data_IF_900127291711
#
_entry.id   IF_900127291711
#
_cell.length_a   1.000
_cell.length_b   1.000
_cell.length_c   1.000
_cell.angle_alpha   90.00
_cell.angle_beta   90.00
_cell.angle_gamma   90.00
#
_symmetry.space_group_name_H-M   'P 1'
#
loop_
_entity.id
_entity.type
_entity.pdbx_description
1 polymer ?
#
# COMPACT_ATOMS: atom_id res chain seq x y z
N UNK A 1 -6.63 3.25 -8.10
CA UNK A 1 -6.07 4.81 -7.80
C UNK A 1 -5.94 5.88 -9.32
N UNK A 2 -6.44 6.76 -9.12
CA UNK A 2 -5.73 7.22 -10.08
C UNK A 2 -4.56 8.03 -9.96
N UNK A 3 -3.16 7.76 -10.85
CA UNK A 3 -2.32 7.91 -10.90
C UNK A 3 -2.07 9.91 -10.84
N UNK A 4 -1.74 10.20 -9.86
CA UNK A 4 -1.76 11.30 -9.79
C UNK A 4 -0.74 12.05 -10.30
N UNK A 5 0.45 11.41 -9.97
CA UNK A 5 1.84 11.63 -10.95
C UNK A 5 1.64 12.09 -12.10
N UNK A 6 0.80 11.36 -13.13
CA UNK A 6 -0.03 11.60 -14.39
C UNK A 6 -0.67 13.16 -14.42
N UNK A 7 -0.75 13.71 -13.66
CA UNK A 7 -1.51 15.18 -13.72
C UNK A 7 -0.61 16.30 -13.20
N UNK A 8 0.39 15.99 -11.82
CA UNK A 8 0.90 16.50 -11.24
C UNK A 8 2.72 16.60 -11.01
N UNK A 9 2.92 15.35 -11.69
CA UNK A 9 4.46 15.00 -11.52
C UNK A 9 4.82 15.05 -10.30
N UNK A 10 6.35 14.58 -10.30
CA UNK A 10 6.96 14.63 -8.78
C UNK A 10 6.91 15.77 -8.16
N UNK A 11 6.94 17.25 -8.30
CA UNK A 11 7.36 18.28 -8.75
C UNK A 11 5.77 19.32 -8.73
N UNK A 12 5.06 19.41 -8.67
CA UNK A 12 3.54 20.17 -8.96
C UNK A 12 2.67 19.56 -10.79
N UNK A 13 1.99 20.92 -10.86
CA UNK A 13 0.76 20.30 -11.76
C UNK A 13 2.30 20.14 -13.36
N UNK A 14 1.61 19.57 -14.00
CA UNK A 14 2.15 18.89 -15.38
C UNK A 14 1.65 19.80 -16.57
N UNK A 15 2.03 21.14 -16.93
CA UNK A 15 1.29 21.86 -18.13
C UNK A 15 1.80 21.51 -19.50
N UNK A 16 1.08 20.45 -19.67
CA UNK A 16 1.25 19.68 -20.99
C UNK A 16 -0.25 21.14 -22.13
N UNK A 17 0.96 21.31 -22.88
CA UNK A 17 -0.54 21.78 -23.98
C UNK A 17 -1.15 21.11 -24.76
N UNK A 18 -0.87 20.00 -24.64
CA UNK A 18 -2.05 19.23 -25.20
C UNK A 18 -3.29 18.83 -24.16
N UNK A 19 -2.97 19.16 -22.76
CA UNK A 19 -4.14 18.96 -22.32
C UNK A 19 -5.19 19.65 -22.32
N UNK A 20 -6.59 19.20 -22.22
CA UNK A 20 -8.05 20.58 -22.75
C UNK A 20 -7.92 20.63 -20.88
N UNK A 21 -7.70 21.55 -20.62
CA UNK A 21 -8.56 22.40 -19.16
C UNK A 21 -9.65 23.19 -19.72
N UNK A 22 -10.70 23.30 -18.83
CA UNK A 22 -11.71 23.83 -18.57
C UNK A 22 -11.06 25.02 -17.65
N UNK A 23 -11.83 26.54 -17.74
CA UNK A 23 -11.84 27.45 -16.36
C UNK A 23 -11.22 28.78 -17.25
N UNK A 24 -10.84 28.72 -18.29
CA UNK A 24 -10.05 30.31 -18.39
C UNK A 24 -11.20 31.74 -18.38
N UNK A 25 -10.52 32.35 -17.38
CA UNK A 25 -11.12 33.09 -16.95
C UNK A 25 -12.39 33.42 -15.51
N UNK A 26 -12.14 31.93 -15.14
CA UNK A 26 -12.99 31.68 -13.97
C UNK A 26 -12.54 31.83 -12.74
N UNK A 27 -13.29 31.90 -11.64
CA UNK A 27 -12.51 32.02 -10.22
C UNK A 27 -12.52 30.90 -9.32
N UNK A 28 -12.33 31.01 -8.31
CA UNK A 28 -12.37 29.90 -7.09
C UNK A 28 -14.01 29.67 -7.12
N UNK A 29 -14.99 30.48 -6.80
CA UNK A 29 -16.36 29.96 -6.78
C UNK A 29 -17.06 29.26 -8.31
N UNK A 30 -15.97 30.17 -9.18
CA UNK A 30 -16.73 28.90 -10.64
C UNK A 30 -16.04 27.75 -10.99
N UNK A 31 -15.10 27.41 -9.89
CA UNK A 31 -14.33 26.27 -9.71
C UNK A 31 -15.31 25.49 -8.88
N UNK A 32 -15.71 26.02 -7.81
CA UNK A 32 -16.51 25.18 -6.85
C UNK A 32 -17.82 24.79 -7.21
N UNK A 33 -18.13 25.90 -8.42
CA UNK A 33 -19.46 25.28 -9.29
C UNK A 33 -19.69 24.49 -9.77
N UNK A 34 -18.60 24.37 -10.77
CA UNK A 34 -18.23 23.47 -11.79
C UNK A 34 -17.75 21.89 -11.00
N UNK A 35 -17.68 22.03 -10.24
CA UNK A 35 -16.84 20.98 -9.30
C UNK A 35 -18.56 19.67 -8.99
N UNK A 36 -19.83 20.96 -8.09
CA UNK A 36 -20.77 20.79 -7.73
C UNK A 36 -21.65 20.16 -8.51
N UNK A 37 -21.47 21.08 -9.98
CA UNK A 37 -22.29 20.86 -11.31
C UNK A 37 -21.53 19.03 -11.52
N UNK A 38 -20.67 18.81 -11.29
CA UNK A 38 -20.24 17.01 -12.03
C UNK A 38 -20.50 16.05 -10.68
N UNK A 39 -21.47 16.88 -9.54
CA UNK A 39 -21.86 15.97 -8.06
C UNK A 39 -20.63 15.46 -7.15
N UNK A 40 -20.00 16.06 -7.37
CA UNK A 40 -18.92 16.36 -5.84
C UNK A 40 -19.38 17.62 -4.74
N UNK A 41 -19.44 17.35 -3.50
CA UNK A 41 -20.08 18.20 -2.45
C UNK A 41 -18.93 18.76 -2.01
N UNK A 42 -18.87 20.42 -2.46
CA UNK A 42 -17.48 21.41 -2.24
C UNK A 42 -18.16 22.73 -1.77
N UNK A 43 -17.86 22.64 -0.66
CA UNK A 43 -18.69 24.04 -0.27
C UNK A 43 -17.54 25.26 -0.10
N UNK A 44 -16.51 24.99 0.06
CA UNK A 44 -14.83 25.36 0.23
C UNK A 44 -13.78 24.98 -0.68
N UNK A 45 -12.61 25.75 -1.04
CA UNK A 45 -11.26 25.11 -1.50
C UNK A 45 -10.07 25.19 -0.42
N UNK A 46 -9.64 23.91 -0.65
CA UNK A 46 -8.14 23.94 0.04
C UNK A 46 -6.94 24.16 -0.58
N UNK A 47 -6.88 25.09 -1.33
CA UNK A 47 -5.81 25.04 -2.05
C UNK A 47 -4.24 25.24 -1.55
N UNK A 48 -4.13 23.92 -0.60
CA UNK A 48 -3.13 22.95 -0.15
C UNK A 48 -2.01 22.63 -1.19
N UNK A 49 -2.69 22.03 -2.12
CA UNK A 49 -1.59 21.04 -3.45
C UNK A 49 -1.97 19.89 -2.78
N UNK A 50 -2.38 19.58 -2.01
CA UNK A 50 -3.06 18.07 -1.49
C UNK A 50 -4.51 17.22 -2.09
N UNK A 51 -4.43 16.16 -1.73
CA UNK A 51 -5.84 15.50 -2.12
C UNK A 51 -6.41 15.65 -1.45
N UNK A 52 -7.86 16.43 -1.51
CA UNK A 52 -8.84 16.56 -0.53
C UNK A 52 -9.67 15.45 -1.09
N UNK A 53 -10.24 15.02 0.20
CA UNK A 53 -11.39 13.90 -0.70
C UNK A 53 -13.03 14.70 0.07
N UNK A 54 -13.96 14.36 -0.65
CA UNK A 54 -15.55 14.77 -0.70
C UNK A 54 -16.40 13.85 -1.12
N UNK A 55 -17.20 14.37 -0.30
CA UNK A 55 -18.62 13.22 -0.68
C UNK A 55 -19.08 13.39 -1.89
N UNK A 56 -20.13 12.46 -2.56
CA UNK A 56 -20.27 12.57 -4.10
C UNK A 56 -21.65 12.68 -3.64
N UNK A 57 -22.53 13.33 -4.33
CA UNK A 57 -24.35 13.60 -4.69
C UNK A 57 -24.53 13.18 -6.08
N UNK A 58 -26.15 12.57 -5.75
CA UNK A 58 -26.83 11.79 -6.82
C UNK A 58 -26.64 12.43 -8.57
N UNK A 59 -26.30 13.73 -8.56
CA UNK A 59 -26.29 14.27 -10.01
C UNK A 59 -24.51 13.57 -10.66
N UNK A 60 -23.77 12.71 -9.93
CA UNK A 60 -22.58 12.54 -10.37
C UNK A 60 -22.62 10.87 -11.21
N UNK A 61 -23.55 10.87 -11.86
CA UNK A 61 -23.66 9.47 -12.82
C UNK A 61 -23.22 8.07 -12.15
N UNK A 62 -23.18 8.07 -10.45
CA UNK A 62 -23.51 7.04 -9.62
C UNK A 62 -24.12 7.27 -8.49
N UNK A 63 -24.42 6.20 -7.25
CA UNK A 63 -25.14 6.77 -6.46
C UNK A 63 -24.38 7.70 -5.59
N UNK A 64 -25.39 8.33 -4.74
CA UNK A 64 -24.42 9.27 -3.75
C UNK A 64 -23.81 8.41 -2.79
N UNK A 65 -23.08 8.81 -2.46
CA UNK A 65 -21.42 8.21 -0.72
C UNK A 65 -22.78 8.07 0.13
N UNK A 66 -22.76 7.13 1.11
CA UNK A 66 -23.39 7.23 2.10
C UNK A 66 -22.62 7.78 3.67
N UNK A 67 -23.52 7.84 4.50
CA UNK A 67 -22.92 9.31 5.36
C UNK A 67 -21.17 8.17 5.90
N UNK A 68 -20.67 9.16 6.05
CA UNK A 68 -19.26 8.95 6.27
C UNK A 68 -18.06 8.67 4.94
N UNK A 69 -19.11 8.28 3.46
CA UNK A 69 -18.22 7.80 2.88
C UNK A 69 -17.48 9.38 1.35
N UNK A 70 -16.38 9.18 1.03
CA UNK A 70 -16.07 10.64 0.06
C UNK A 70 -15.41 9.64 -0.95
N UNK A 71 -16.27 9.32 -2.09
CA UNK A 71 -15.55 8.73 -3.17
C UNK A 71 -15.31 9.84 -4.00
N UNK A 72 -15.92 11.30 -4.32
CA UNK A 72 -14.80 12.42 -4.83
C UNK A 72 -13.56 12.84 -4.20
N UNK A 73 -12.89 13.53 -5.36
CA UNK A 73 -12.10 14.07 -4.86
C UNK A 73 -11.55 15.31 -5.35
N UNK A 74 -10.43 16.24 -4.98
CA UNK A 74 -9.64 17.51 -5.74
C UNK A 74 -8.36 17.55 -5.17
N UNK A 75 -7.62 18.30 -5.89
CA UNK A 75 -6.72 18.66 -5.76
C UNK A 75 -6.52 20.10 -6.45
N UNK A 76 -6.01 21.29 -5.34
CA UNK A 76 -5.82 23.01 -6.14
C UNK A 76 -4.78 23.47 -5.38
N UNK A 77 -4.41 24.28 -6.71
CA UNK A 77 -3.03 24.76 -6.55
C UNK A 77 -3.44 26.58 -6.93
N UNK A 78 -3.48 27.23 -5.84
CA UNK A 78 -3.81 28.76 -6.04
C UNK A 78 -2.11 29.38 -5.76
N UNK A 79 -2.54 30.37 -6.85
CA UNK A 79 -1.30 31.57 -7.18
C UNK A 79 -1.57 32.54 -7.21
N UNK A 80 -1.39 33.73 -7.38
CA UNK A 80 -2.02 35.24 -7.00
C UNK A 80 -2.37 35.60 -8.45
N UNK A 81 -2.22 34.91 -9.24
CA UNK A 81 -2.68 35.13 -10.53
C UNK A 81 -3.48 34.00 -11.34
N UNK A 82 -3.59 32.42 -10.89
CA UNK A 82 -3.97 31.38 -11.55
C UNK A 82 -4.31 30.29 -10.49
N UNK A 83 -5.43 29.70 -10.91
CA UNK A 83 -6.18 28.21 -10.36
C UNK A 83 -5.96 27.29 -11.16
N UNK A 84 -5.52 26.44 -10.71
CA UNK A 84 -5.07 24.84 -11.37
C UNK A 84 -5.47 23.90 -10.65
N UNK A 85 -6.69 23.38 -10.88
CA UNK A 85 -7.17 22.10 -10.36
C UNK A 85 -6.95 21.07 -10.89
N UNK A 86 -7.74 19.80 -10.58
CA UNK A 86 -7.57 18.63 -10.76
C UNK A 86 -8.82 17.63 -10.05
N UNK A 87 -9.74 17.18 -10.59
CA UNK A 87 -10.78 16.83 -9.42
C UNK A 87 -11.55 15.61 -9.88
N UNK A 88 -12.49 14.98 -9.50
CA UNK A 88 -12.98 13.31 -10.19
C UNK A 88 -13.49 12.82 -8.99
N UNK A 89 -14.28 11.39 -10.06
CA UNK A 89 -14.52 10.37 -8.90
C UNK A 89 -13.99 9.43 -9.01
N UNK A 90 -14.16 8.59 -8.13
CA UNK A 90 -13.18 7.60 -8.05
C UNK A 90 -14.10 6.43 -8.39
N UNK A 91 -14.98 6.20 -8.23
CA UNK A 91 -16.18 4.54 -8.96
C UNK A 91 -16.37 5.00 -10.45
N UNK A 92 -16.36 6.16 -11.02
CA UNK A 92 -16.28 6.46 -12.22
C UNK A 92 -15.52 6.68 -13.28
N UNK A 93 -14.16 6.63 -12.82
CA UNK A 93 -12.84 6.96 -12.95
C UNK A 93 -12.69 8.17 -13.91
N UNK A 94 -14.08 8.98 -13.51
CA UNK A 94 -14.05 9.98 -14.43
C UNK A 94 -13.08 11.50 -13.71
N UNK A 95 -12.23 12.46 -14.29
CA UNK A 95 -11.47 13.60 -13.62
C UNK A 95 -11.48 14.71 -14.44
N UNK A 96 -11.38 15.63 -14.17
CA UNK A 96 -11.58 16.79 -14.80
C UNK A 96 -10.18 17.75 -14.32
N UNK A 97 -10.02 18.87 -15.38
CA UNK A 97 -8.92 19.24 -14.99
C UNK A 97 -9.41 20.95 -14.73
N UNK A 98 -9.10 21.56 -14.20
CA UNK A 98 -9.37 23.19 -14.35
C UNK A 98 -8.07 24.10 -14.15
N UNK A 99 -8.18 25.04 -15.13
CA UNK A 99 -6.82 25.84 -15.12
C UNK A 99 -7.85 27.67 -15.84
N UNK A 100 -7.61 28.44 -14.92
CA UNK A 100 -8.34 29.93 -14.85
C UNK A 100 -7.53 30.54 -15.33
N UNK A 101 -6.21 30.43 -16.19
CA UNK A 101 -5.30 30.86 -17.31
C UNK A 101 -5.22 29.74 -18.77
N UNK A 102 -5.42 30.32 -19.37
CA UNK A 102 -4.80 29.69 -20.81
C UNK A 102 -3.33 29.40 -20.95
N UNK A 103 -2.88 28.10 -20.73
CA UNK A 103 -1.38 27.77 -20.33
C UNK A 103 -1.18 28.23 -22.18
N UNK A 104 -1.95 28.51 -23.81
CA UNK A 104 -1.48 28.40 -24.57
C UNK A 104 -1.03 30.08 -25.03
N UNK A 105 -1.60 31.01 -23.87
CA UNK A 105 -1.54 31.87 -24.10
C UNK A 105 0.04 33.22 -23.13
N UNK A 106 0.60 31.83 -22.07
CA UNK A 106 1.52 32.43 -21.62
C UNK A 106 2.87 32.66 -22.20
N UNK A 107 3.30 33.42 -21.67
CA UNK A 107 4.43 33.70 -22.38
C UNK A 107 5.56 32.53 -21.46
N UNK A 108 6.84 32.30 -22.06
CA UNK A 108 7.51 31.45 -21.24
C UNK A 108 8.10 31.85 -20.14
N UNK A 109 8.32 32.99 -19.72
CA UNK A 109 9.09 33.75 -18.50
C UNK A 109 7.35 33.58 -17.37
N UNK A 110 6.08 33.67 -17.66
CA UNK A 110 4.99 33.53 -17.00
C UNK A 110 4.99 32.01 -16.78
N UNK A 111 5.55 30.66 -17.58
CA UNK A 111 5.01 29.43 -17.41
C UNK A 111 6.28 29.21 -16.66
N UNK A 112 7.76 29.75 -16.55
CA UNK A 112 8.61 29.31 -15.32
C UNK A 112 8.46 29.85 -14.03
N UNK A 113 7.74 31.34 -13.90
CA UNK A 113 7.40 31.88 -12.91
C UNK A 113 6.30 31.37 -12.35
N UNK A 114 5.05 30.78 -12.73
CA UNK A 114 4.19 29.98 -12.30
C UNK A 114 4.74 28.63 -11.41
N UNK A 115 5.31 27.74 -12.06
CA UNK A 115 6.01 26.86 -11.85
C UNK A 115 7.04 27.08 -10.85
N UNK A 116 7.47 28.05 -10.50
CA UNK A 116 8.45 28.53 -9.09
C UNK A 116 7.23 28.58 -8.42
N UNK A 117 6.58 29.50 -8.21
CA UNK A 117 5.44 30.00 -7.26
C UNK A 117 4.22 28.22 -7.14
N UNK A 118 4.13 27.37 -7.55
CA UNK A 118 3.98 26.24 -7.09
C UNK A 118 4.84 24.91 -6.63
N UNK A 119 5.74 25.33 -6.64
CA UNK A 119 6.85 24.07 -6.09
C UNK A 119 6.89 24.96 -4.65
N UNK A 120 7.07 26.30 -4.68
CA UNK A 120 7.02 26.86 -3.41
C UNK A 120 6.01 26.69 -2.58
N UNK A 121 4.41 26.72 -3.32
CA UNK A 121 3.35 26.27 -2.52
C UNK A 121 3.28 24.63 -2.14
N UNK A 122 3.48 23.91 -3.12
CA UNK A 122 3.95 22.67 -2.64
C UNK A 122 4.63 22.06 -1.44
N UNK A 123 5.97 23.02 -1.06
CA UNK A 123 7.20 22.39 -0.35
C UNK A 123 6.85 23.29 0.87
N UNK A 124 6.06 24.30 1.29
CA UNK A 124 5.14 25.23 2.11
C UNK A 124 4.12 24.24 2.91
N UNK A 125 3.31 23.44 1.92
CA UNK A 125 2.42 22.49 2.10
C UNK A 125 3.24 21.14 3.28
N UNK A 126 3.96 20.63 2.27
CA UNK A 126 4.45 19.67 3.00
C UNK A 126 5.69 20.00 4.40
N UNK A 127 5.92 21.01 4.57
CA UNK A 127 6.74 21.51 5.61
C UNK A 127 5.59 21.98 6.67
N UNK A 128 5.09 22.27 6.28
CA UNK A 128 3.40 22.38 7.26
C UNK A 128 3.09 21.15 7.45
N UNK A 129 2.47 20.35 7.08
CA UNK A 129 2.45 18.61 7.06
C UNK A 129 3.48 17.94 8.34
N UNK A 130 4.30 18.30 7.53
CA UNK A 130 5.78 17.41 8.67
C UNK A 130 5.51 18.28 9.83
N UNK A 131 5.53 19.34 9.96
CA UNK A 131 5.32 19.81 11.18
C UNK A 131 4.71 19.63 12.20
N UNK A 132 2.88 19.59 11.75
CA UNK A 132 2.04 18.36 12.65
C UNK A 132 1.97 17.57 12.47
N UNK A 133 2.70 16.47 11.60
CA UNK A 133 2.88 15.18 11.91
C UNK A 133 3.67 14.97 12.97
N UNK A 134 4.73 15.77 13.23
CA UNK A 134 5.61 15.64 14.43
C UNK A 134 5.25 16.08 15.62
N UNK A 135 4.06 17.76 15.42
CA UNK A 135 3.49 17.97 16.52
C UNK A 135 2.32 16.44 17.23
N UNK A 136 2.12 15.83 16.33
CA UNK A 136 0.82 14.73 16.66
C UNK A 136 1.68 13.54 16.76
N UNK A 137 2.83 13.51 16.59
CA UNK A 137 3.88 12.60 16.95
C UNK A 137 4.10 12.06 18.58
N UNK A 138 4.73 13.73 18.89
CA UNK A 138 4.49 13.94 20.01
C UNK A 138 3.49 13.53 20.95
N UNK A 139 2.13 13.97 20.58
CA UNK A 139 1.10 14.02 21.66
C UNK A 139 1.12 12.13 21.68
N UNK A 140 1.11 11.66 20.05
CA UNK A 140 1.10 9.71 20.17
C UNK A 140 2.06 9.63 21.64
N UNK A 141 2.96 9.87 22.13
CA UNK A 141 4.40 9.52 22.81
C UNK A 141 3.73 9.56 24.32
N UNK A 142 3.63 10.51 24.55
CA UNK A 142 2.76 11.01 25.64
C UNK A 142 1.83 10.22 25.84
N UNK A 143 0.33 9.91 24.65
CA UNK A 143 -0.57 9.08 25.16
C UNK A 143 0.24 7.78 25.66
N UNK A 144 0.52 7.22 24.36
CA UNK A 144 1.37 6.14 24.82
C UNK A 144 2.17 5.62 26.24
N UNK A 145 2.69 6.77 26.76
CA UNK A 145 3.33 6.50 28.09
C UNK A 145 2.61 6.74 29.24
N UNK A 146 1.19 6.92 28.69
CA UNK A 146 0.33 6.90 30.05
C UNK A 146 -0.53 5.62 29.96
N UNK A 147 -0.56 5.36 29.06
CA UNK A 147 -1.35 3.76 28.24
C UNK A 147 -0.66 2.42 29.11
N UNK A 148 -1.98 1.55 29.62
CA UNK A 148 -1.91 0.47 30.71
C UNK A 148 -1.66 -0.56 29.87
N UNK A 149 -0.84 -1.47 30.60
CA UNK A 149 -0.71 -2.85 30.21
C UNK A 149 -1.99 -3.29 30.33
N UNK A 150 -2.65 -4.53 29.38
CA UNK A 150 -3.82 -5.03 28.67
C UNK A 150 -3.51 -6.07 29.64
N UNK A 151 -4.59 -6.08 30.31
CA UNK A 151 -5.05 -7.71 31.20
C UNK A 151 -5.75 -8.49 30.60
N UNK A 152 -7.20 -8.36 30.17
CA UNK A 152 -8.12 -8.87 29.64
C UNK A 152 -8.86 -7.69 28.45
N UNK A 153 -9.10 -8.06 27.50
CA UNK A 153 -9.54 -7.34 26.38
C UNK A 153 -10.73 -7.71 25.41
N UNK A 154 -12.09 -7.69 25.03
CA UNK A 154 -12.82 -8.35 24.50
C UNK A 154 -12.29 -8.32 23.26
N UNK A 155 -11.82 -7.60 22.34
CA UNK A 155 -11.23 -7.59 21.05
C UNK A 155 -10.30 -8.68 21.28
N UNK A 156 -9.04 -8.67 22.20
CA UNK A 156 -8.60 -10.09 21.78
C UNK A 156 -8.74 -11.58 22.10
N UNK A 157 -9.98 -11.32 23.14
CA UNK A 157 -10.65 -12.70 23.37
C UNK A 157 -11.84 -13.25 21.96
N UNK A 158 -12.10 -12.06 21.52
CA UNK A 158 -12.92 -12.58 20.11
C UNK A 158 -12.52 -13.12 19.26
N UNK A 159 -10.68 -12.59 18.80
CA UNK A 159 -10.16 -12.44 17.69
C UNK A 159 -8.93 -13.86 18.17
N UNK A 160 -8.84 -14.34 19.57
CA UNK A 160 -8.17 -15.33 20.05
C UNK A 160 -6.58 -15.11 19.11
N UNK A 161 -6.47 -14.01 20.32
CA UNK A 161 -4.82 -13.50 20.24
C UNK A 161 -4.31 -12.79 21.42
N UNK A 162 -2.98 -13.10 21.45
CA UNK A 162 -2.56 -13.09 22.80
C UNK A 162 -2.00 -11.18 22.66
N UNK A 163 -1.84 -10.58 23.76
CA UNK A 163 -1.80 -9.09 23.70
C UNK A 163 0.01 -8.41 22.84
N UNK A 164 0.31 -9.46 23.36
CA UNK A 164 2.47 -9.07 22.76
C UNK A 164 2.84 -7.83 23.23
N UNK A 165 2.47 -7.33 24.54
CA UNK A 165 2.68 -6.05 25.23
C UNK A 165 2.22 -5.10 24.67
N UNK A 166 0.98 -4.76 23.79
CA UNK A 166 0.30 -4.11 23.22
C UNK A 166 -0.70 -2.88 24.95
N UNK A 167 -0.46 -2.10 24.74
CA UNK A 167 -1.40 -1.50 25.77
C UNK A 167 -3.14 -1.33 25.47
N UNK A 168 -3.35 -0.54 26.52
CA UNK A 168 -4.73 0.42 26.67
C UNK A 168 -4.93 1.76 26.75
N UNK A 169 -6.10 2.46 26.64
CA UNK A 169 -6.10 3.43 26.74
C UNK A 169 -7.61 3.63 27.35
N UNK A 170 -8.05 3.83 28.37
CA UNK A 170 -9.48 3.86 28.71
C UNK A 170 -10.28 1.93 28.11
N UNK A 171 -11.03 1.99 27.52
CA UNK A 171 -11.56 0.86 26.61
C UNK A 171 -10.95 0.26 25.21
N UNK A 172 -9.90 0.92 25.09
CA UNK A 172 -9.26 1.06 23.32
C UNK A 172 -7.96 0.77 23.81
N UNK A 173 -7.34 -0.68 22.70
CA UNK A 173 -6.31 -1.10 22.32
C UNK A 173 -5.58 -0.02 21.71
N UNK A 174 -4.35 0.18 22.06
CA UNK A 174 -3.66 1.17 21.56
C UNK A 174 -2.33 0.26 20.39
N UNK A 175 -2.39 0.36 19.52
CA UNK A 175 -1.28 -0.01 18.51
C UNK A 175 -0.46 0.68 18.15
N UNK A 176 0.86 0.78 18.60
CA UNK A 176 1.90 1.80 18.12
C UNK A 176 2.14 1.82 16.27
N UNK A 177 2.28 3.01 15.79
CA UNK A 177 2.69 3.06 14.46
C UNK A 177 4.01 4.09 14.41
N UNK A 178 5.04 3.18 13.89
CA UNK A 178 6.44 3.44 13.95
C UNK A 178 6.79 3.73 12.45
N UNK A 179 7.52 4.71 12.29
CA UNK A 179 8.44 4.34 10.83
C UNK A 179 9.07 3.66 11.01
N UNK A 180 9.26 2.87 10.01
CA UNK A 180 10.23 1.83 9.64
C UNK A 180 11.18 1.94 9.72
N UNK A 181 12.08 3.39 9.18
CA UNK A 181 13.20 3.45 9.57
C UNK A 181 14.25 4.14 10.41
N UNK A 182 13.25 4.93 11.30
CA UNK A 182 13.94 5.66 12.26
C UNK A 182 13.54 4.82 13.67
N UNK A 183 12.30 4.27 13.70
CA UNK A 183 11.95 3.59 14.87
C UNK A 183 10.79 4.47 15.69
N UNK A 184 10.90 5.82 15.02
CA UNK A 184 9.76 6.56 15.77
C UNK A 184 8.57 6.89 15.54
N UNK A 185 7.86 6.77 16.78
CA UNK A 185 6.61 6.25 17.01
C UNK A 185 5.63 7.38 16.18
N UNK A 186 5.10 7.32 15.57
CA UNK A 186 4.02 8.41 14.21
C UNK A 186 3.18 8.77 14.07
N UNK A 187 1.90 7.65 15.36
CA UNK A 187 0.52 7.32 15.28
C UNK A 187 0.39 6.72 16.07
N UNK A 188 -1.38 6.09 16.44
CA UNK A 188 -1.87 5.40 17.48
C UNK A 188 -2.70 5.01 16.51
N UNK A 189 -2.90 3.52 16.33
CA UNK A 189 -4.50 2.96 16.22
C UNK A 189 -5.34 2.52 17.22
N UNK A 190 -6.37 3.13 17.79
CA UNK A 190 -7.79 2.69 18.39
C UNK A 190 -8.29 1.77 18.14
N UNK A 191 -8.32 0.79 18.92
CA UNK A 191 -9.24 -0.40 18.39
C UNK A 191 -10.20 -1.11 20.06
N UNK A 192 -11.37 -0.60 19.47
CA UNK A 192 -12.65 -0.91 20.68
C UNK A 192 -13.57 -1.57 19.85
N UNK A 193 -14.48 -1.07 19.46
CA UNK A 193 -15.95 -1.58 18.30
C UNK A 193 -15.51 -1.17 17.10
N UNK A 194 -14.90 -0.09 16.62
CA UNK A 194 -14.26 0.49 15.34
C UNK A 194 -12.44 0.48 15.63
N UNK A 195 -11.98 0.53 14.38
CA UNK A 195 -10.48 1.13 14.43
C UNK A 195 -10.27 2.26 13.75
N UNK A 196 -10.17 3.35 14.53
CA UNK A 196 -9.68 4.52 14.10
C UNK A 196 -7.81 5.16 14.62
N UNK A 197 -7.66 5.74 13.37
CA UNK A 197 -6.32 6.57 13.72
C UNK A 197 -6.63 7.61 14.08
N UNK A 198 -5.46 8.05 14.79
CA UNK A 198 -5.46 9.30 15.17
C UNK A 198 -5.35 10.39 13.77
N UNK A 199 -6.94 11.63 14.41
CA UNK A 199 -6.75 12.01 13.28
C UNK A 199 -5.25 13.05 12.90
N UNK A 200 -5.19 13.20 11.67
CA UNK A 200 -4.33 14.08 11.27
C UNK A 200 -2.68 13.54 11.40
N UNK A 201 -2.72 12.20 11.65
CA UNK A 201 -1.22 11.41 11.84
C UNK A 201 -0.77 11.37 10.82
N UNK A 202 0.50 10.56 10.75
CA UNK A 202 1.14 9.99 9.45
C UNK A 202 0.85 8.58 9.58
N UNK A 203 0.09 7.93 8.88
CA UNK A 203 -0.10 6.45 8.84
C UNK A 203 0.94 5.52 7.63
N UNK A 204 0.62 6.01 6.58
CA UNK A 204 1.13 5.75 5.59
C UNK A 204 2.62 5.54 5.40
N UNK A 205 2.78 4.41 4.54
CA UNK A 205 4.59 3.49 4.86
C UNK A 205 5.32 4.24 6.12
N UNK A 206 4.39 3.61 7.41
CA UNK A 206 4.67 3.66 8.25
C UNK A 206 4.17 2.55 8.70
N UNK A 207 4.61 1.36 9.92
CA UNK A 207 4.32 0.08 10.43
C UNK A 207 3.82 -0.11 11.64
N UNK A 208 3.46 -1.53 12.31
CA UNK A 208 3.77 -2.27 13.37
C UNK A 208 3.95 -3.41 13.21
N UNK A 209 4.99 -3.86 14.45
CA UNK A 209 6.00 -5.11 13.83
C UNK A 209 6.08 -5.60 15.25
N UNK A 210 6.51 -7.21 15.19
CA UNK A 210 6.51 -8.14 15.92
C UNK A 210 7.74 -8.96 16.17
N UNK A 211 8.24 -9.59 17.25
CA UNK A 211 8.95 -10.87 16.90
C UNK A 211 10.56 -10.84 16.40
N UNK A 212 10.50 -8.84 16.90
CA UNK A 212 12.12 -8.86 16.64
C UNK A 212 12.19 -7.11 16.74
N UNK A 213 13.57 -6.77 17.05
CA UNK A 213 13.54 -5.47 17.22
C UNK A 213 13.94 -4.65 15.75
N UNK A 214 13.34 -3.72 15.31
CA UNK A 214 13.45 -2.88 14.14
C UNK A 214 15.22 -2.21 14.22
N UNK A 215 16.03 -2.34 14.88
CA UNK A 215 17.47 -2.33 14.73
C UNK A 215 17.90 -3.68 13.97
N UNK A 216 17.29 -5.06 14.37
CA UNK A 216 18.01 -5.52 13.50
C UNK A 216 17.26 -6.52 12.66
N UNK A 217 16.22 -5.21 11.92
CA UNK A 217 15.84 -6.09 10.62
C UNK A 217 16.66 -6.46 9.52
N UNK A 218 17.83 -6.16 9.19
CA UNK A 218 18.63 -6.33 8.48
C UNK A 218 19.46 -7.97 8.66
N UNK A 219 18.96 -8.36 9.84
CA UNK A 219 19.78 -9.54 10.26
C UNK A 219 18.34 -10.42 9.95
N UNK A 220 17.65 -10.38 9.63
CA UNK A 220 16.01 -11.45 9.43
C UNK A 220 15.99 -12.09 7.87
N UNK A 221 16.00 -13.16 7.96
CA UNK A 221 15.92 -13.88 7.09
C UNK A 221 14.58 -13.73 6.07
N UNK A 222 13.54 -13.89 6.74
CA UNK A 222 11.92 -13.68 6.39
C UNK A 222 11.27 -12.50 7.56
N UNK A 223 10.20 -12.23 6.82
CA UNK A 223 9.69 -10.90 7.46
C UNK A 223 8.25 -11.48 6.86
N UNK A 224 6.92 -11.39 7.47
CA UNK A 224 5.56 -11.85 6.96
C UNK A 224 4.77 -10.28 7.14
N UNK A 225 4.49 -9.67 6.35
CA UNK A 225 3.98 -8.62 6.00
C UNK A 225 2.46 -8.72 5.83
N UNK A 226 0.99 -7.94 6.84
CA UNK A 226 0.05 -8.05 6.69
C UNK A 226 -0.76 -6.75 6.72
N UNK A 227 -2.04 -6.71 6.55
CA UNK A 227 -2.79 -5.27 6.50
C UNK A 227 -3.66 -5.08 7.83
N UNK A 228 -3.95 -6.15 8.89
CA UNK A 228 -4.32 -5.98 10.32
C UNK A 228 -3.10 -6.56 11.29
N UNK A 229 -3.42 -5.36 12.51
CA UNK A 229 -2.61 -6.16 13.85
C UNK A 229 -3.26 -7.83 14.23
N UNK A 230 -4.55 -7.79 14.26
CA UNK A 230 -4.80 -9.31 14.86
C UNK A 230 -4.38 -9.99 13.90
N UNK A 231 -4.70 -10.11 12.39
CA UNK A 231 -3.63 -10.84 11.36
C UNK A 231 -1.97 -11.14 11.66
N UNK A 232 -1.40 -9.93 12.01
CA UNK A 232 -0.21 -10.19 12.50
C UNK A 232 0.53 -10.82 13.58
N UNK A 233 -0.93 -10.43 14.79
CA UNK A 233 -0.41 -11.76 15.79
C UNK A 233 -0.59 -13.35 15.48
N UNK A 234 -1.65 -13.75 14.89
CA UNK A 234 -1.78 -14.89 14.44
C UNK A 234 -0.66 -15.62 13.86
N UNK A 235 -0.42 -14.38 12.77
CA UNK A 235 0.72 -15.24 12.14
C UNK A 235 2.14 -15.25 12.92
N UNK A 236 2.29 -13.81 13.57
CA UNK A 236 3.72 -14.28 14.27
C UNK A 236 3.16 -15.67 15.23
N UNK A 237 2.30 -15.96 16.33
CA UNK A 237 2.24 -17.15 16.95
C UNK A 237 2.21 -18.06 15.99
N UNK A 238 1.59 -18.22 15.16
CA UNK A 238 1.89 -19.73 14.13
C UNK A 238 3.29 -19.80 13.69
N UNK A 239 4.23 -19.22 13.21
CA UNK A 239 5.17 -19.34 12.54
C UNK A 239 6.39 -18.84 13.54
N UNK A 240 6.46 -18.17 14.72
CA UNK A 240 7.13 -17.12 15.10
C UNK A 240 8.22 -16.06 14.36
N UNK A 241 8.13 -16.34 13.20
CA UNK A 241 8.52 -15.18 12.39
C UNK A 241 8.58 -13.99 12.54
N UNK A 242 9.07 -13.18 12.51
CA UNK A 242 8.90 -11.24 12.51
C UNK A 242 7.88 -11.20 11.40
N UNK A 243 6.95 -10.09 11.80
CA UNK A 243 6.00 -10.19 11.78
C UNK A 243 5.55 -8.31 11.34
N UNK A 244 5.50 -7.65 10.29
CA UNK A 244 4.70 -6.64 9.94
C UNK A 244 3.54 -6.16 9.07
N UNK A 245 2.87 -5.22 10.30
CA UNK A 245 1.38 -4.78 9.83
C UNK A 245 1.27 -3.60 9.51
N UNK A 246 1.12 -3.32 7.66
CA UNK A 246 0.78 -1.88 7.14
C UNK A 246 -0.17 -1.39 7.43
N UNK A 247 -1.44 -1.58 8.09
CA UNK A 247 -2.80 -1.62 8.14
C UNK A 247 -3.85 -1.41 6.92
N UNK A 248 -3.38 -1.54 5.78
CA UNK A 248 -3.84 -1.62 4.65
C UNK A 248 -3.09 -1.86 3.27
N UNK A 249 -3.61 -2.89 2.59
CA UNK A 249 -3.00 -2.95 1.24
C UNK A 249 -2.42 -2.26 -0.06
N UNK A 250 -3.40 -0.76 0.62
CA UNK A 250 -2.57 0.59 -0.15
C UNK A 250 -1.72 1.14 0.31
N UNK A 251 -1.28 0.70 1.49
CA UNK A 251 0.10 1.40 2.03
C UNK A 251 1.11 0.50 2.14
N UNK A 252 0.99 -0.81 2.00
CA UNK A 252 1.87 -1.35 1.93
C UNK A 252 3.16 -1.80 1.21
N UNK A 253 2.86 -0.63 -0.57
CA UNK A 253 4.30 -0.64 -1.48
C UNK A 253 4.93 0.50 -0.93
N UNK A 254 4.08 1.46 0.19
CA UNK A 254 5.71 2.55 0.50
C UNK A 254 6.06 2.33 1.99
N UNK A 255 5.48 1.08 3.00
CA UNK A 255 6.24 0.88 3.69
C UNK A 255 7.10 -0.50 3.29
N UNK A 256 7.08 -0.89 2.31
CA UNK A 256 7.62 -1.62 2.01
C UNK A 256 8.97 -1.52 1.12
N UNK A 257 8.97 -0.19 0.23
CA UNK A 257 9.76 0.23 -0.20
C UNK A 257 11.18 1.16 0.85
N UNK A 258 10.83 1.37 2.29
CA UNK A 258 11.75 1.88 3.09
C UNK A 258 12.00 0.34 3.97
N UNK A 259 11.57 -0.47 4.23
CA UNK A 259 12.14 -1.37 4.59
C UNK A 259 12.79 -2.22 3.83
N UNK A 260 12.67 -1.89 2.25
CA UNK A 260 13.57 -2.74 1.75
C UNK A 260 14.96 -2.59 1.01
N UNK A 261 15.20 -0.68 1.83
CA UNK A 261 16.35 0.10 1.63
C UNK A 261 16.61 -0.97 2.96
N UNK A 262 16.57 -1.84 4.23
CA UNK A 262 17.31 -1.77 5.25
C UNK A 262 17.49 -3.10 5.49
N UNK A 263 16.70 -4.21 4.10
CA UNK A 263 16.84 -5.45 4.66
C UNK A 263 16.98 -6.47 3.39
N UNK A 264 17.97 -7.52 3.26
CA UNK A 264 17.37 -8.32 1.88
C UNK A 264 16.28 -9.52 2.40
N UNK A 265 15.67 -9.73 3.48
CA UNK A 265 14.93 -10.61 4.00
C UNK A 265 13.83 -10.94 3.11
N UNK A 266 13.24 -12.10 2.98
CA UNK A 266 12.35 -12.70 1.98
C UNK A 266 11.19 -11.93 2.08
N UNK A 267 9.97 -11.34 2.19
CA UNK A 267 9.13 -10.59 2.40
C UNK A 267 7.85 -11.71 1.91
N UNK A 268 6.71 -12.14 3.00
CA UNK A 268 5.60 -13.28 2.50
C UNK A 268 4.87 -12.30 3.25
N UNK A 269 4.12 -11.59 1.59
CA UNK A 269 3.06 -11.09 1.79
C UNK A 269 1.47 -11.57 2.02
N UNK A 270 0.93 -11.68 2.99
CA UNK A 270 -0.09 -12.51 4.03
C UNK A 270 -0.97 -11.56 3.72
N UNK A 271 -1.97 -10.82 2.55
CA UNK A 271 -2.77 -10.18 2.67
C UNK A 271 -4.36 -10.96 2.35
N UNK A 272 -5.40 -10.04 2.78
CA UNK A 272 -6.66 -10.59 2.98
C UNK A 272 -7.13 -11.12 1.86
N UNK A 273 -7.58 -12.38 1.87
CA UNK A 273 -8.31 -12.94 0.86
C UNK A 273 -10.24 -12.11 0.80
N UNK A 274 -10.10 -10.80 0.35
CA UNK A 274 -11.73 -10.13 0.52
C UNK A 274 -12.18 -10.78 -1.33
N UNK A 275 -13.56 -10.28 -1.14
CA UNK A 275 -14.56 -10.67 -2.32
C UNK A 275 -14.41 -10.40 -3.44
N UNK A 276 -13.61 -9.19 -3.56
CA UNK A 276 -13.50 -7.93 -4.52
C UNK A 276 -11.99 -8.34 -5.24
N UNK A 277 -11.31 -9.52 -4.67
CA UNK A 277 -9.60 -9.82 -4.82
C UNK A 277 -8.37 -8.73 -4.72
N UNK A 278 -8.93 -7.52 -3.80
CA UNK A 278 -8.49 -6.14 -3.66
C UNK A 278 -6.81 -6.77 -2.83
N UNK A 279 -7.17 -7.17 -2.32
CA UNK A 279 -5.96 -7.50 -1.17
C UNK A 279 -4.48 -8.55 -1.60
N UNK A 280 -5.41 -9.30 -2.68
CA UNK A 280 -4.52 -10.47 -3.62
C UNK A 280 -4.01 -9.29 -4.52
N UNK A 281 -4.41 -8.64 -5.49
CA UNK A 281 -4.31 -7.43 -6.59
C UNK A 281 -2.71 -6.89 -6.08
N UNK A 282 -3.32 -6.29 -4.68
CA UNK A 282 -2.06 -5.41 -4.35
C UNK A 282 -0.49 -5.76 -4.07
N UNK A 283 -0.97 -7.70 -3.20
CA UNK A 283 0.19 -8.09 -3.22
C UNK A 283 1.01 -8.46 -4.19
N UNK A 284 0.17 -8.77 -5.33
CA UNK A 284 0.64 -8.94 -6.55
C UNK A 284 1.49 -8.17 -7.20
N UNK A 285 0.75 -6.56 -7.02
CA UNK A 285 1.26 -5.32 -7.91
C UNK A 285 2.81 -5.10 -6.98
N UNK A 286 2.93 -5.37 -5.33
CA UNK A 286 4.02 -5.10 -4.31
C UNK A 286 5.00 -6.17 -5.30
N UNK A 287 4.42 -7.48 -5.10
CA UNK A 287 5.60 -8.55 -5.40
C UNK A 287 6.12 -8.25 -6.85
N UNK A 288 5.77 -7.72 -7.92
CA UNK A 288 5.91 -7.40 -9.13
C UNK A 288 7.02 -5.92 -9.18
N UNK A 289 6.95 -5.20 -8.44
CA UNK A 289 7.77 -3.99 -8.19
C UNK A 289 9.25 -4.28 -7.15
N UNK A 290 8.71 -4.72 -6.27
CA UNK A 290 9.60 -4.91 -4.74
C UNK A 290 10.40 -6.51 -4.82
N UNK A 291 11.70 -6.94 -5.11
CA UNK A 291 12.53 -7.77 -5.36
C UNK A 291 12.11 -8.54 -4.20
N UNK A 292 12.48 -10.20 -4.18
CA UNK A 292 12.34 -10.78 -3.30
C UNK A 292 10.96 -11.31 -2.06
N UNK A 293 9.94 -10.97 -2.81
CA UNK A 293 8.67 -10.79 -2.20
C UNK A 293 7.54 -12.90 -2.84
N UNK A 294 7.11 -12.94 -1.72
CA UNK A 294 6.10 -14.09 -1.72
C UNK A 294 5.01 -13.46 -1.75
N UNK A 295 3.49 -13.98 -2.68
CA UNK A 295 2.59 -13.56 -1.92
C UNK A 295 1.63 -15.26 -1.38
N UNK A 296 1.16 -14.84 -0.15
CA UNK A 296 -0.11 -15.82 0.80
C UNK A 296 -1.14 -15.11 0.77
N UNK A 297 -1.98 -15.92 0.10
CA UNK A 297 -3.62 -15.51 0.44
C UNK A 297 -4.06 -16.99 0.81
N UNK A 298 -4.91 -16.35 2.29
CA UNK A 298 -6.13 -17.52 3.03
C UNK A 298 -6.34 -18.34 1.82
N UNK A 299 -6.53 -19.36 1.78
CA UNK A 299 -7.44 -20.11 0.99
C UNK A 299 -8.70 -20.21 1.52
N UNK A 300 -9.36 -19.79 2.57
CA UNK A 300 -10.41 -19.58 2.73
C UNK A 300 -10.84 -17.70 2.88
N UNK A 301 -11.85 -17.30 2.33
CA UNK A 301 -12.49 -16.12 2.58
C UNK A 301 -12.23 -15.19 3.77
N UNK A 302 -11.64 -14.38 4.12
CA UNK A 302 -11.13 -13.75 4.74
C UNK A 302 -9.75 -13.38 5.17
N UNK A 303 -9.02 -13.18 6.59
CA UNK A 303 -8.12 -12.95 6.73
C UNK A 303 -7.14 -14.26 7.65
N UNK A 304 -5.50 -13.87 7.66
CA UNK A 304 -5.17 -15.32 8.31
C UNK A 304 -5.69 -15.32 9.95
N UNK A 305 -5.91 -14.47 10.38
CA UNK A 305 -6.83 -14.20 11.63
C UNK A 305 -8.03 -15.30 12.01
N UNK A 306 -8.58 -15.01 11.05
CA UNK A 306 -10.03 -15.85 10.50
C UNK A 306 -9.69 -17.10 10.34
N UNK A 307 -8.57 -17.91 9.68
CA UNK A 307 -7.77 -18.97 9.64
C UNK A 307 -7.12 -19.19 10.84
N UNK A 308 -6.64 -18.52 11.62
CA UNK A 308 -5.87 -18.78 12.90
C UNK A 308 -7.20 -19.14 14.09
N UNK A 309 -8.41 -18.71 13.68
CA UNK A 309 -9.54 -19.12 14.81
C UNK A 309 -10.14 -20.12 14.83
N UNK A 310 -9.77 -20.75 13.58
CA UNK A 310 -10.41 -22.44 13.24
C UNK A 310 -9.03 -23.21 13.38
N UNK A 311 -8.09 -23.02 12.92
CA UNK A 311 -6.46 -23.94 13.06
C UNK A 311 -5.33 -23.27 13.13
N UNK A 312 -4.88 -22.72 14.07
CA UNK A 312 -3.24 -21.95 14.36
C UNK A 312 -2.24 -23.10 13.08
N UNK A 313 -2.60 -24.01 13.17
CA UNK A 313 -1.76 -24.82 12.34
C UNK A 313 -1.40 -24.53 10.72
N UNK A 314 -3.02 -24.57 10.40
CA UNK A 314 -3.03 -24.25 8.75
C UNK A 314 -2.75 -22.55 8.68
N UNK A 315 -2.05 -21.79 9.30
CA UNK A 315 -1.99 -20.33 9.27
C UNK A 315 -0.39 -21.17 9.01
N UNK A 316 0.45 -22.06 10.00
CA UNK A 316 2.08 -21.91 9.65
C UNK A 316 1.82 -22.59 8.08
N UNK A 317 1.08 -23.67 8.02
CA UNK A 317 1.14 -24.27 6.58
C UNK A 317 0.86 -23.25 5.58
N UNK A 318 0.23 -22.56 5.54
CA UNK A 318 -0.09 -21.95 4.15
C UNK A 318 0.81 -20.87 4.06
N UNK A 319 1.27 -20.46 4.69
CA UNK A 319 2.50 -19.11 5.20
C UNK A 319 3.74 -19.74 4.51
N UNK A 320 4.31 -20.87 5.22
CA UNK A 320 5.67 -21.41 4.68
C UNK A 320 5.56 -22.49 3.96
N UNK A 321 5.18 -23.63 3.85
CA UNK A 321 4.58 -24.34 2.96
C UNK A 321 4.38 -24.09 1.19
N UNK A 322 3.51 -22.89 1.30
CA UNK A 322 2.94 -22.85 0.30
C UNK A 322 1.88 -23.86 -0.89
N UNK A 323 0.73 -23.91 -0.58
CA UNK A 323 0.34 -25.16 -1.48
C UNK A 323 0.75 -24.47 -2.85
N UNK A 324 1.22 -26.02 -3.58
CA UNK A 324 1.56 -25.96 -4.84
C UNK A 324 0.85 -26.09 -5.99
N UNK A 325 0.53 -24.67 -6.23
CA UNK A 325 -1.25 -24.68 -6.94
C UNK A 325 -1.00 -24.72 -8.37
N UNK A 326 -1.27 -26.33 -8.50
CA UNK A 326 -1.34 -26.41 -9.83
C UNK A 326 -2.63 -25.77 -10.80
N UNK A 327 -3.04 -24.88 -10.43
CA UNK A 327 -3.80 -23.90 -11.11
C UNK A 327 -2.90 -23.25 -11.86
N UNK A 328 -2.16 -22.66 -11.06
CA UNK A 328 -1.02 -21.73 -11.93
C UNK A 328 -0.10 -21.87 -12.53
N UNK A 329 -0.15 -23.27 -12.89
CA UNK A 329 1.02 -24.07 -13.58
C UNK A 329 0.19 -24.66 -14.83
N UNK A 330 -1.13 -24.39 -15.14
CA UNK A 330 -2.29 -25.05 -15.94
C UNK A 330 -1.64 -24.77 -17.61
N UNK A 331 -1.26 -25.07 -18.40
CA UNK A 331 -0.76 -25.01 -19.75
C UNK A 331 -1.63 -24.24 -20.45
N UNK A 332 -2.98 -23.83 -19.87
CA UNK A 332 -3.71 -22.76 -20.64
C UNK A 332 -3.94 -21.50 -20.11
N UNK A 333 -2.59 -21.18 -19.44
CA UNK A 333 -2.17 -20.47 -18.93
C UNK A 333 -0.80 -19.45 -20.13
N UNK A 334 -0.20 -20.56 -20.70
CA UNK A 334 0.52 -20.05 -21.73
C UNK A 334 -0.08 -19.80 -22.90
N UNK A 335 -0.31 -18.64 -23.53
CA UNK A 335 -0.96 -17.90 -24.87
C UNK A 335 0.25 -17.52 -25.47
N UNK A 336 1.22 -18.41 -25.95
CA UNK A 336 2.02 -17.99 -26.95
C UNK A 336 2.72 -18.92 -27.36
N UNK A 337 3.45 -19.32 -28.00
CA UNK A 337 4.59 -20.03 -28.29
C UNK A 337 5.88 -19.76 -27.14
N UNK A 338 6.10 -21.01 -26.58
CA UNK A 338 7.05 -21.19 -25.34
C UNK A 338 8.28 -20.82 -26.45
N UNK A 339 9.03 -20.30 -25.18
CA UNK A 339 10.73 -19.80 -26.07
C UNK A 339 11.37 -20.67 -26.37
N UNK A 340 11.83 -20.58 -27.61
CA UNK A 340 13.23 -21.51 -27.75
C UNK A 340 13.91 -22.29 -26.70
N UNK A 341 14.09 -23.56 -26.43
CA UNK A 341 14.82 -24.23 -25.72
C UNK A 341 16.37 -24.04 -25.83
N UNK A 342 17.06 -23.00 -24.93
CA UNK A 342 18.62 -23.25 -24.15
C UNK A 342 19.30 -24.70 -24.07
N UNK A 343 19.34 -25.56 -25.50
CA UNK A 343 20.27 -27.05 -25.63
C UNK A 343 21.44 -27.14 -24.93
N UNK A 344 21.93 -27.39 -23.51
CA UNK A 344 23.17 -27.72 -23.61
C UNK A 344 23.39 -29.33 -24.42
N UNK A 345 22.21 -29.83 -24.44
CA UNK A 345 22.61 -31.57 -25.40
C UNK A 345 21.64 -31.56 -25.85
N UNK A 346 21.19 -31.22 -27.70
CA UNK A 346 20.38 -31.03 -28.29
C UNK A 346 19.19 -32.09 -28.11
N UNK A 347 18.06 -31.53 -28.03
CA UNK A 347 16.79 -32.47 -27.47
C UNK A 347 16.85 -33.38 -26.54
N UNK A 348 17.95 -33.03 -25.45
CA UNK A 348 18.29 -33.61 -24.25
C UNK A 348 18.15 -33.28 -23.14
N UNK A 349 18.97 -32.33 -23.01
CA UNK A 349 19.33 -31.32 -21.58
C UNK A 349 19.52 -30.13 -22.07
N UNK A 350 18.30 -29.71 -21.50
CA UNK A 350 18.34 -28.04 -21.17
C UNK A 350 19.42 -27.30 -20.52
N UNK A 351 19.96 -26.15 -20.70
CA UNK A 351 20.81 -25.46 -20.14
C UNK A 351 20.01 -24.42 -18.77
N UNK A 352 19.84 -25.75 -18.15
CA UNK A 352 18.86 -25.47 -16.76
C UNK A 352 19.46 -26.74 -15.54
N UNK A 353 19.11 -25.95 -13.87
CA UNK A 353 18.98 -27.42 -12.97
C UNK A 353 18.31 -28.91 -13.28
N UNK A 354 18.66 -29.75 -13.01
CA UNK A 354 17.95 -31.41 -13.39
C UNK A 354 18.23 -31.93 -12.32
N UNK A 355 17.34 -33.38 -12.42
CA UNK A 355 17.52 -34.16 -10.98
C UNK A 355 17.36 -35.09 -11.83
N UNK A 356 18.35 -36.15 -11.70
CA UNK A 356 18.76 -37.50 -12.14
C UNK A 356 18.16 -38.50 -11.09
N UNK A 357 16.74 -39.32 -10.56
CA UNK A 357 17.01 -39.86 -10.15
C UNK A 357 15.80 -41.37 -10.38
N UNK A 358 16.51 -42.30 -9.81
CA UNK A 358 16.05 -43.38 -9.78
C UNK A 358 17.15 -44.55 -8.45
N UNK A 359 16.50 -45.69 -8.28
CA UNK A 359 16.80 -46.76 -7.68
C UNK A 359 18.22 -46.86 -7.74
N UNK A 360 18.92 -46.97 -6.49
CA UNK A 360 20.30 -47.30 -5.94
C UNK A 360 20.80 -48.26 -7.44
N UNK A 361 22.23 -48.21 -7.57
CA UNK A 361 22.83 -48.92 -8.35
C UNK A 361 22.87 -49.19 -9.93
N UNK A 362 21.90 -47.95 -10.77
CA UNK A 362 21.57 -48.28 -11.96
C UNK A 362 22.58 -47.38 -12.81
N UNK A 363 23.61 -47.00 -12.45
CA UNK A 363 24.44 -46.30 -13.41
C UNK A 363 24.03 -44.73 -12.95
N UNK A 364 23.31 -44.00 -12.67
CA UNK A 364 23.53 -42.73 -12.42
C UNK A 364 24.99 -41.88 -12.38
N UNK A 365 25.47 -42.23 -11.84
CA UNK A 365 26.82 -41.52 -11.82
C UNK A 365 27.76 -41.57 -12.84
N UNK A 366 27.52 -42.56 -13.48
CA UNK A 366 28.47 -43.10 -14.77
C UNK A 366 27.61 -42.10 -16.06
N UNK A 367 26.51 -42.02 -16.27
CA UNK A 367 25.73 -41.65 -17.33
C UNK A 367 26.10 -40.08 -17.09
N UNK A 368 26.08 -39.37 -15.99
CA UNK A 368 25.98 -37.85 -15.50
C UNK A 368 27.53 -37.79 -16.24
N UNK A 369 28.66 -38.55 -15.48
CA UNK A 369 29.81 -38.23 -16.14
C UNK A 369 29.82 -38.80 -17.60
N UNK A 370 29.20 -39.19 -18.44
CA UNK A 370 29.43 -39.61 -19.75
C UNK A 370 29.14 -38.35 -20.30
N UNK A 371 27.84 -37.92 -19.69
CA UNK A 371 27.30 -36.80 -20.47
C UNK A 371 27.92 -35.34 -19.70
N UNK A 372 28.97 -35.48 -19.35
CA UNK A 372 30.14 -33.99 -18.41
C UNK A 372 31.13 -34.44 -19.77
N UNK A 373 31.47 -35.35 -19.93
CA UNK A 373 32.88 -35.34 -20.94
C UNK A 373 32.52 -35.15 -22.25
N UNK A 374 30.74 -34.73 -22.57
CA UNK A 374 30.05 -34.41 -24.20
C UNK A 374 29.81 -33.12 -24.39
N UNK A 375 29.67 -32.20 -23.03
CA UNK A 375 29.81 -30.97 -22.89
C UNK A 375 30.89 -29.82 -23.33
#
# INVERSE_FOLDING_TARGET
MTDLKKYFGESGIVLDPSMVFTGEGKTSDDLIKEMNENGLQVSHLESTGELVRVPVTAGSQTRPDKHNEKSGWYVVYQTSDAIFAAYGNWRTGIDYKFSSVSPNKMTSQDKQRLQREIKEAVERSKQERAKRYDEVSQDCKQRLQHAQKIKDHPYLEKKKIKSYGLKQINKSIVVPITDSTTGELRSLQYINKEKRFVSASEVKGNIYYLGFDLADIASQKKIIIVEGMATAHSCHEATELPTVCVFSANFGKTALDKLRKQTNAKFILAFDNDEHGLGKQKAEEIAAAIPNCNVRIPSAPGDFNDLAQEDLSLVKKELLQGGFNFANYSIGLYKGEPPPRDWLVENFIENKAGVFSSVGGVGKSMLALDLSLKI
#
